data_IF_621870481046
#
_entry.id   IF_621870481046
#
_cell.length_a   1.000
_cell.length_b   1.000
_cell.length_c   1.000
_cell.angle_alpha   90.00
_cell.angle_beta   90.00
_cell.angle_gamma   90.00
#
_symmetry.space_group_name_H-M   'P 1'
#
loop_
_entity.id
_entity.type
_entity.pdbx_description
1 polymer ?
#
# COMPACT_ATOMS: atom_id res chain seq x y z
N UNK A 1 3.48 22.53 13.85
CA UNK A 1 2.72 23.49 13.90
C UNK A 1 3.79 25.10 14.45
N UNK A 2 4.27 24.83 15.31
CA UNK A 2 5.30 26.04 16.35
C UNK A 2 6.82 26.67 15.39
N UNK A 3 6.86 25.72 14.71
CA UNK A 3 8.44 26.09 14.05
C UNK A 3 7.77 26.58 12.40
N UNK A 4 6.78 26.08 11.61
CA UNK A 4 6.34 26.34 10.19
C UNK A 4 5.69 27.78 10.18
N UNK A 5 4.72 28.33 11.04
CA UNK A 5 4.08 28.64 11.25
C UNK A 5 4.60 30.64 11.16
N UNK A 6 5.45 30.68 12.01
CA UNK A 6 6.43 31.65 12.17
C UNK A 6 7.76 31.85 10.78
N UNK A 7 7.79 31.00 10.33
CA UNK A 7 8.44 30.81 8.88
C UNK A 7 7.65 31.96 7.77
N UNK A 8 6.43 31.25 7.54
CA UNK A 8 5.16 31.56 6.67
C UNK A 8 4.59 32.87 6.59
N UNK A 9 5.02 33.30 8.55
CA UNK A 9 4.49 34.59 8.67
C UNK A 9 5.33 36.09 8.29
N UNK A 10 6.80 35.35 7.95
CA UNK A 10 7.66 36.27 7.19
C UNK A 10 7.10 36.76 6.19
N UNK A 11 6.32 36.03 5.61
CA UNK A 11 5.58 36.30 4.10
C UNK A 11 4.80 37.90 4.38
N UNK A 12 4.88 38.51 3.48
CA UNK A 12 3.73 40.02 3.92
C UNK A 12 2.33 39.14 3.84
N UNK A 13 1.39 39.71 4.39
CA UNK A 13 0.17 39.84 4.81
C UNK A 13 -0.36 39.19 3.52
N UNK A 14 -0.31 40.65 2.44
CA UNK A 14 -0.89 41.26 1.54
C UNK A 14 -0.58 39.72 0.49
N UNK A 15 0.55 39.42 0.26
CA UNK A 15 0.76 37.99 -0.45
C UNK A 15 0.66 36.84 0.16
N UNK A 16 -0.16 36.64 1.42
CA UNK A 16 -0.51 35.55 1.90
C UNK A 16 -1.99 35.69 1.74
N UNK A 17 -2.47 36.55 1.36
CA UNK A 17 -4.04 36.65 2.06
C UNK A 17 -4.63 37.16 -0.03
N UNK A 18 -3.29 37.68 -0.75
CA UNK A 18 -3.26 37.26 -2.50
C UNK A 18 -3.63 35.14 -2.63
N UNK A 19 -3.00 34.78 -1.85
CA UNK A 19 -3.21 33.46 -2.27
C UNK A 19 -4.62 32.44 -2.40
N UNK A 20 -4.61 31.99 -3.64
CA UNK A 20 -6.00 31.69 -4.17
C UNK A 20 -6.34 30.56 -3.75
N UNK A 21 -5.24 29.49 -3.85
CA UNK A 21 -5.59 27.87 -3.60
C UNK A 21 -4.31 27.33 -2.94
N UNK A 22 -4.23 26.45 -1.80
CA UNK A 22 -3.63 25.71 -1.27
C UNK A 22 -3.92 24.80 -1.47
N UNK A 23 -2.97 23.39 -2.07
CA UNK A 23 -3.22 22.05 -2.30
C UNK A 23 -2.10 21.14 -0.89
N UNK A 24 -2.80 20.43 -0.05
CA UNK A 24 -2.06 19.77 1.33
C UNK A 24 -2.55 18.51 1.08
N UNK A 25 -1.88 17.46 2.17
CA UNK A 25 -2.33 16.21 2.73
C UNK A 25 -3.17 16.28 3.73
N UNK A 26 -3.86 15.24 3.99
CA UNK A 26 -4.89 15.11 5.10
C UNK A 26 -4.33 15.75 6.76
N UNK A 27 -3.74 15.94 6.90
CA UNK A 27 -2.59 16.51 8.10
C UNK A 27 -3.31 17.12 8.78
N UNK A 28 -4.09 16.78 9.75
CA UNK A 28 -4.47 17.72 10.70
C UNK A 28 -4.01 19.41 11.07
N UNK A 29 -2.67 18.83 11.04
CA UNK A 29 -1.23 20.14 11.43
C UNK A 29 -1.45 21.17 10.51
N UNK A 30 -1.17 20.48 8.95
CA UNK A 30 -1.00 21.15 7.84
C UNK A 30 -2.47 21.98 7.47
N UNK A 31 -3.70 21.38 8.00
CA UNK A 31 -4.72 22.17 7.57
C UNK A 31 -4.78 23.21 8.52
N UNK A 32 -4.49 23.30 9.88
CA UNK A 32 -4.25 24.21 10.90
C UNK A 32 -3.35 25.36 10.07
N UNK A 33 -1.87 24.98 9.91
CA UNK A 33 -1.04 25.60 9.64
C UNK A 33 -1.86 26.33 8.19
N UNK A 34 -2.32 26.05 7.05
CA UNK A 34 -2.70 26.48 5.59
C UNK A 34 -3.63 27.54 6.69
N UNK A 35 -4.83 27.26 7.14
CA UNK A 35 -5.94 28.52 7.95
C UNK A 35 -5.48 29.80 8.03
N UNK A 36 -4.60 29.42 9.05
CA UNK A 36 -3.67 30.62 10.09
C UNK A 36 -2.79 31.18 8.58
N UNK A 37 -1.57 30.96 8.03
CA UNK A 37 -1.03 31.51 7.29
C UNK A 37 -1.88 31.96 5.91
N UNK A 38 -2.93 31.31 5.70
CA UNK A 38 -3.64 31.76 3.91
C UNK A 38 -4.79 32.07 4.66
N UNK A 39 -5.58 32.80 4.99
CA UNK A 39 -6.81 32.30 5.03
C UNK A 39 -7.55 32.46 4.23
N UNK A 40 -7.75 33.30 3.19
CA UNK A 40 -8.41 33.49 1.98
C UNK A 40 -8.44 32.47 1.13
N UNK A 41 -7.02 31.29 1.50
CA UNK A 41 -6.75 30.33 0.07
C UNK A 41 -8.00 29.17 -0.19
N UNK A 42 -8.92 29.00 -1.17
CA UNK A 42 -9.20 27.50 -1.01
C UNK A 42 -7.98 26.59 -0.61
N UNK A 43 -8.47 25.38 0.24
CA UNK A 43 -8.17 24.68 0.76
C UNK A 43 -8.04 23.67 -0.36
N UNK A 44 -7.72 22.94 -0.73
CA UNK A 44 -7.44 21.56 -1.87
C UNK A 44 -6.78 19.81 -1.05
N UNK A 45 -7.32 18.91 -1.20
CA UNK A 45 -6.78 18.19 -0.77
C UNK A 45 -5.91 17.23 -2.07
N UNK A 46 -4.87 16.77 -2.30
CA UNK A 46 -4.22 16.41 -3.11
C UNK A 46 -4.63 15.04 -3.36
N UNK A 47 -5.36 14.41 -4.72
CA UNK A 47 -5.77 12.86 -4.96
C UNK A 47 -4.53 12.05 -5.00
N UNK A 48 -3.65 12.44 -4.86
CA UNK A 48 -2.51 11.11 -4.61
C UNK A 48 -3.10 10.50 -2.92
N UNK A 49 -2.70 11.40 -2.23
CA UNK A 49 -3.28 11.45 -0.77
C UNK A 49 -4.12 10.45 -0.21
N UNK A 50 -5.39 10.83 -1.29
CA UNK A 50 -6.83 10.21 -1.08
C UNK A 50 -6.34 8.36 -2.14
N UNK A 51 -5.82 8.64 -2.98
CA UNK A 51 -5.53 6.73 -3.48
C UNK A 51 -4.55 6.36 -2.70
N UNK A 52 -3.66 6.93 -1.97
CA UNK A 52 -2.70 6.12 -0.59
C UNK A 52 -3.74 6.08 0.21
N UNK A 53 -4.48 6.65 0.91
CA UNK A 53 -5.47 5.68 1.98
C UNK A 53 -5.99 4.46 1.57
N UNK A 54 -6.49 4.81 0.68
CA UNK A 54 -7.53 3.45 -0.15
C UNK A 54 -6.37 2.25 -0.36
N UNK A 55 -5.10 2.31 -1.20
CA UNK A 55 -4.02 1.85 -1.08
C UNK A 55 -3.37 1.07 -0.08
N UNK A 56 -3.65 1.57 1.29
CA UNK A 56 -2.37 1.13 2.41
C UNK A 56 -4.28 0.24 3.46
N UNK A 57 -5.29 0.38 2.79
CA UNK A 57 -6.31 -0.12 3.22
C UNK A 57 -6.55 -1.57 2.49
N UNK A 58 -6.02 -1.52 1.44
CA UNK A 58 -5.56 -3.10 0.40
C UNK A 58 -4.47 -3.23 0.44
N UNK A 59 -3.40 -2.79 0.91
CA UNK A 59 -2.50 -3.56 1.49
C UNK A 59 -2.25 -4.20 3.05
N UNK A 60 -3.45 -3.86 3.97
CA UNK A 60 -3.54 -4.23 5.11
C UNK A 60 -4.71 -5.67 4.51
N UNK A 61 -5.53 -5.32 4.02
CA UNK A 61 -6.30 -6.73 3.59
C UNK A 61 -5.33 -7.54 3.11
N UNK A 62 -4.46 -7.51 2.31
CA UNK A 62 -3.24 -8.08 1.75
C UNK A 62 -2.40 -8.92 3.09
N UNK A 63 -1.45 -7.83 3.92
CA UNK A 63 -0.93 -8.34 5.48
C UNK A 63 -2.39 -9.09 5.79
N UNK A 64 -3.39 -9.07 6.06
CA UNK A 64 -4.48 -9.94 7.06
C UNK A 64 -4.10 -11.41 6.34
N UNK A 65 -4.56 -11.38 5.83
CA UNK A 65 -4.69 -12.56 4.19
C UNK A 65 -2.90 -13.30 4.36
N UNK A 66 -1.84 -12.65 4.23
CA UNK A 66 -0.52 -13.01 4.83
C UNK A 66 -0.86 -13.79 5.70
N UNK A 67 -0.78 -12.90 7.10
CA UNK A 67 -0.50 -13.51 7.89
C UNK A 67 -1.09 -14.66 8.36
N UNK A 68 -2.62 -14.89 8.01
CA UNK A 68 -3.26 -16.54 8.13
C UNK A 68 -2.74 -17.54 7.45
N UNK A 69 -2.36 -17.11 6.34
CA UNK A 69 -1.27 -18.00 5.42
C UNK A 69 -0.33 -18.65 6.49
N UNK A 70 0.91 -17.63 6.74
CA UNK A 70 1.80 -17.95 7.43
C UNK A 70 1.71 -18.96 8.50
N UNK A 71 0.53 -18.52 9.53
CA UNK A 71 -0.17 -19.34 10.82
C UNK A 71 -0.67 -20.84 10.28
N UNK A 72 -1.47 -20.64 9.12
CA UNK A 72 -1.50 -21.72 8.70
C UNK A 72 -0.41 -22.99 8.38
N UNK A 73 0.54 -21.93 7.70
CA UNK A 73 1.61 -22.94 7.10
C UNK A 73 2.70 -23.62 8.37
N UNK A 74 3.01 -23.21 9.38
CA UNK A 74 3.26 -22.66 10.47
C UNK A 74 3.08 -24.14 11.52
N UNK A 75 1.76 -23.81 11.20
CA UNK A 75 0.78 -24.76 12.12
C UNK A 75 1.08 -26.67 11.79
N UNK A 76 0.88 -26.27 9.81
CA UNK A 76 1.12 -27.68 8.86
C UNK A 76 2.53 -28.13 9.46
N UNK A 77 3.34 -27.05 9.10
CA UNK A 77 5.02 -27.56 9.65
C UNK A 77 5.21 -28.33 10.69
N UNK A 78 4.64 -27.54 11.82
CA UNK A 78 4.98 -28.48 13.21
C UNK A 78 4.32 -29.58 13.08
N UNK A 79 2.88 -29.64 12.47
CA UNK A 79 2.28 -31.00 12.49
C UNK A 79 3.27 -32.08 11.83
N UNK A 80 3.88 -32.25 10.71
CA UNK A 80 4.79 -32.26 9.60
C UNK A 80 5.65 -33.17 10.45
N UNK A 81 6.67 -32.12 10.98
CA UNK A 81 7.64 -31.96 11.78
C UNK A 81 6.98 -33.13 13.19
N UNK A 82 6.80 -33.30 13.87
CA UNK A 82 6.18 -33.97 14.84
C UNK A 82 5.65 -35.86 14.41
N UNK A 83 4.76 -35.87 13.06
CA UNK A 83 4.73 -36.89 12.36
C UNK A 83 6.07 -37.35 11.86
N UNK A 84 7.37 -36.71 11.70
CA UNK A 84 8.46 -37.07 11.14
C UNK A 84 8.65 -37.73 12.25
N UNK A 85 8.88 -37.09 13.67
CA UNK A 85 10.25 -37.27 15.00
C UNK A 85 8.87 -39.11 15.17
N UNK A 86 8.07 -39.02 15.30
CA UNK A 86 6.93 -40.63 15.69
C UNK A 86 7.47 -41.42 14.57
N UNK A 87 7.60 -41.01 13.56
CA UNK A 87 7.73 -42.02 12.45
C UNK A 87 9.67 -42.47 12.41
N UNK A 88 10.31 -41.67 13.43
CA UNK A 88 11.82 -42.15 13.21
C UNK A 88 11.83 -43.00 14.19
N UNK A 89 10.99 -42.71 15.52
CA UNK A 89 11.23 -43.53 16.76
C UNK A 89 10.43 -44.99 16.42
N UNK A 90 9.58 -44.91 15.71
CA UNK A 90 9.15 -46.29 15.35
C UNK A 90 9.84 -47.08 14.38
N UNK A 91 10.78 -46.17 13.39
CA UNK A 91 11.20 -46.86 12.94
C UNK A 91 12.66 -47.80 13.73
N UNK A 92 13.02 -46.56 14.59
CA UNK A 92 14.12 -46.69 15.32
C UNK A 92 13.95 -48.22 16.26
N UNK A 93 12.45 -48.31 16.79
CA UNK A 93 12.04 -49.24 17.95
C UNK A 93 12.03 -50.43 16.49
N UNK A 94 11.30 -50.91 15.20
CA UNK A 94 10.90 -52.07 14.51
C UNK A 94 12.90 -52.60 14.32
N UNK A 95 13.50 -51.56 14.04
CA UNK A 95 15.30 -52.42 13.74
C UNK A 95 15.74 -52.86 14.53
N UNK A 96 15.21 -52.40 16.04
CA UNK A 96 16.02 -53.04 17.63
C UNK A 96 14.99 -54.39 17.71
N UNK A 97 13.62 -54.28 17.37
CA UNK A 97 12.56 -55.74 17.82
C UNK A 97 13.36 -56.66 15.96
N UNK A 98 13.53 -56.26 15.45
CA UNK A 98 13.58 -57.23 13.67
C UNK A 98 15.41 -57.00 13.25
N UNK A 99 16.22 -57.16 13.86
CA UNK A 99 17.60 -57.45 13.54
C UNK A 99 17.50 -57.83 12.07
N UNK A 100 17.54 -59.15 12.27
CA UNK A 100 17.91 -60.00 10.58
C UNK A 100 16.64 -59.73 9.50
N UNK A 101 15.96 -58.74 9.61
CA UNK A 101 15.08 -58.60 8.07
C UNK A 101 15.81 -57.30 7.54
N UNK A 102 16.99 -56.43 7.91
CA UNK A 102 17.51 -55.56 8.00
C UNK A 102 18.78 -55.76 7.04
N UNK A 103 19.34 -56.75 7.29
CA UNK A 103 20.58 -57.66 6.56
C UNK A 103 20.62 -58.03 5.03
N UNK A 104 20.48 -57.16 4.18
CA UNK A 104 20.82 -57.61 3.32
C UNK A 104 20.43 -56.89 1.52
N UNK A 105 19.13 -55.98 1.99
CA UNK A 105 18.30 -55.79 0.69
C UNK A 105 19.33 -54.43 0.59
N UNK A 106 19.83 -54.25 -0.84
CA UNK A 106 20.28 -53.08 -1.09
C UNK A 106 19.13 -51.70 -1.02
N UNK A 107 19.44 -50.47 -0.81
CA UNK A 107 18.44 -49.47 -1.22
C UNK A 107 18.11 -49.34 -2.58
N UNK A 108 17.43 -49.17 -2.95
CA UNK A 108 17.43 -48.42 -4.79
C UNK A 108 17.39 -47.24 -4.48
N UNK A 109 17.73 -46.09 -5.26
CA UNK A 109 18.42 -44.69 -5.62
C UNK A 109 17.31 -44.03 -4.28
N UNK A 110 18.02 -43.65 -3.73
CA UNK A 110 17.35 -42.61 -2.56
C UNK A 110 16.98 -41.47 -3.24
N UNK A 111 15.21 -41.29 -2.97
CA UNK A 111 14.51 -40.11 -3.77
C UNK A 111 15.18 -38.89 -3.64
N UNK A 112 15.45 -38.15 -4.44
CA UNK A 112 16.18 -37.22 -4.04
C UNK A 112 14.93 -35.91 -3.38
N UNK A 113 15.25 -36.31 -2.13
CA UNK A 113 13.72 -35.78 -0.98
C UNK A 113 14.88 -34.06 -1.03
N UNK A 114 14.54 -33.04 -1.54
CA UNK A 114 15.04 -31.61 -1.32
C UNK A 114 14.53 -31.72 0.52
N UNK A 115 15.66 -31.31 1.04
CA UNK A 115 16.26 -31.03 2.22
C UNK A 115 15.09 -31.26 3.29
N UNK A 116 13.99 -32.13 3.34
CA UNK A 116 13.32 -32.85 4.53
C UNK A 116 12.44 -31.58 5.03
N UNK A 117 12.33 -30.22 4.78
CA UNK A 117 11.39 -29.24 4.99
C UNK A 117 10.02 -29.21 4.50
N UNK A 118 9.39 -29.04 5.76
CA UNK A 118 7.85 -28.94 5.38
C UNK A 118 7.60 -27.55 4.16
N UNK A 119 6.61 -27.76 2.69
CA UNK A 119 7.09 -26.64 2.31
C UNK A 119 5.29 -26.36 1.98
N UNK A 120 4.22 -25.32 2.20
CA UNK A 120 2.99 -25.65 1.36
C UNK A 120 2.89 -25.89 0.19
N UNK A 121 1.30 -26.23 -0.28
CA UNK A 121 1.23 -26.48 -1.44
C UNK A 121 1.57 -25.33 -2.02
N UNK A 122 1.92 -25.16 -3.75
CA UNK A 122 1.25 -24.13 -4.30
C UNK A 122 0.33 -23.55 -4.57
N UNK A 123 0.19 -22.31 -4.94
CA UNK A 123 -1.48 -22.07 -5.26
C UNK A 123 -1.94 -21.00 -6.49
N UNK A 124 0.00 -20.89 -7.03
CA UNK A 124 -0.01 -20.09 -8.13
C UNK A 124 1.41 -20.43 -8.74
N UNK A 125 1.20 -21.21 -10.20
CA UNK A 125 2.59 -21.24 -10.31
C UNK A 125 3.70 -22.51 -9.11
N UNK A 126 4.75 -22.03 -8.89
CA UNK A 126 5.33 -22.98 -8.14
C UNK A 126 5.46 -22.31 -6.76
N UNK A 127 4.32 -20.84 -6.67
CA UNK A 127 4.20 -19.85 -5.26
C UNK A 127 3.44 -20.58 -4.19
N UNK A 128 4.00 -20.92 -3.09
CA UNK A 128 3.15 -20.84 -1.89
C UNK A 128 2.12 -19.95 -1.77
N UNK A 129 1.20 -19.50 -0.72
CA UNK A 129 0.35 -18.96 -0.69
C UNK A 129 0.90 -17.29 0.07
N UNK A 130 2.31 -17.78 1.08
CA UNK A 130 2.48 -16.28 1.55
C UNK A 130 3.28 -15.75 0.33
N UNK A 131 4.38 -16.30 -0.80
CA UNK A 131 4.82 -15.96 -1.73
C UNK A 131 3.89 -15.18 -2.38
N UNK A 132 2.95 -15.68 -3.18
CA UNK A 132 1.96 -15.06 -4.04
C UNK A 132 1.51 -13.80 -3.34
N UNK A 133 0.99 -13.72 -2.16
CA UNK A 133 0.90 -12.23 -1.57
C UNK A 133 1.71 -11.58 -1.03
N UNK A 134 2.62 -12.09 -1.38
CA UNK A 134 4.01 -10.88 -1.21
C UNK A 134 4.08 -10.33 -2.64
N UNK A 135 4.55 -11.00 -3.88
CA UNK A 135 4.27 -10.90 -4.86
C UNK A 135 3.39 -10.35 -5.32
N UNK A 136 2.09 -9.81 -5.02
CA UNK A 136 1.32 -9.34 -5.39
C UNK A 136 0.83 -8.01 -5.01
N UNK A 137 1.97 -7.47 -4.41
CA UNK A 137 1.85 -5.85 -3.72
C UNK A 137 1.75 -4.92 -4.64
N UNK A 138 2.87 -4.84 -5.23
CA UNK A 138 2.54 -3.65 -6.06
C UNK A 138 1.51 -3.93 -7.75
N UNK A 139 1.27 -5.05 -7.61
CA UNK A 139 0.42 -5.84 -8.62
C UNK A 139 -1.16 -4.89 -8.44
N UNK A 140 -1.59 -5.11 -7.27
CA UNK A 140 -2.83 -4.84 -6.35
C UNK A 140 -2.83 -2.62 -6.77
N UNK A 141 -1.86 -2.77 -6.67
CA UNK A 141 -1.63 -1.05 -6.83
C UNK A 141 -2.18 -0.12 -7.86
N UNK A 142 -1.43 -0.76 -8.91
CA UNK A 142 -1.33 -0.97 -10.10
C UNK A 142 -2.36 -0.89 -10.63
N UNK A 143 -3.05 0.34 -11.75
CA UNK A 143 -4.48 -0.03 -12.55
C UNK A 143 -4.60 -0.95 -13.64
N UNK A 144 -5.77 -1.63 -13.60
CA UNK A 144 -5.71 -2.73 -14.52
C UNK A 144 -5.69 -2.54 -16.08
N UNK A 145 -5.62 -1.30 -16.28
CA UNK A 145 -5.56 -0.88 -17.92
C UNK A 145 -3.98 -0.86 -18.04
N UNK A 146 -3.13 -0.84 -17.32
CA UNK A 146 -1.44 -0.93 -17.29
C UNK A 146 -1.04 -2.26 -16.76
N UNK A 147 -1.59 -3.33 -16.79
CA UNK A 147 -0.95 -4.66 -16.27
C UNK A 147 -0.93 -5.64 -17.71
N UNK A 148 0.58 -6.07 -17.83
CA UNK A 148 0.48 -6.94 -18.69
C UNK A 148 0.30 -8.41 -18.88
N UNK A 149 0.22 -9.13 -19.79
CA UNK A 149 -0.73 -10.48 -19.85
C UNK A 149 -0.69 -11.19 -18.50
N UNK A 150 0.69 -11.86 -18.15
CA UNK A 150 1.38 -12.34 -17.08
C UNK A 150 0.71 -11.41 -15.71
N UNK A 151 0.46 -9.98 -15.75
CA UNK A 151 0.06 -9.45 -14.43
C UNK A 151 -1.70 -9.74 -14.18
N UNK A 152 -2.12 -9.35 -15.77
CA UNK A 152 -3.60 -9.54 -16.05
C UNK A 152 -3.64 -11.29 -14.82
N UNK A 153 -3.43 -12.11 -15.73
CA UNK A 153 -3.25 -13.70 -14.79
C UNK A 153 -2.95 -13.97 -14.14
N UNK A 154 -2.04 -13.39 -13.00
CA UNK A 154 -1.78 -13.23 -11.80
C UNK A 154 -2.96 -12.65 -11.05
N UNK A 155 -3.71 -11.45 -11.64
CA UNK A 155 -4.71 -10.68 -10.61
C UNK A 155 -6.08 -11.46 -10.52
N UNK A 156 -6.18 -12.42 -11.61
CA UNK A 156 -7.24 -13.55 -11.46
C UNK A 156 -7.47 -14.46 -10.92
N UNK A 157 -6.07 -15.11 -10.69
CA UNK A 157 -5.67 -15.95 -9.72
C UNK A 157 -5.77 -15.71 -8.35
N UNK A 158 -5.26 -14.16 -8.28
CA UNK A 158 -5.11 -13.53 -6.71
C UNK A 158 -6.99 -12.86 -6.34
N UNK A 159 -7.57 -12.61 -7.77
CA UNK A 159 -9.03 -12.31 -7.09
C UNK A 159 -9.99 -13.39 -6.79
N UNK A 160 -10.08 -14.47 -7.53
CA UNK A 160 -10.31 -15.89 -7.09
C UNK A 160 -10.08 -16.74 -5.68
N UNK A 161 -8.70 -16.22 -5.33
CA UNK A 161 -8.48 -16.88 -4.52
C UNK A 161 -8.98 -16.18 -2.87
N UNK A 162 -9.08 -14.66 -3.13
CA UNK A 162 -9.15 -13.93 -1.89
C UNK A 162 -9.87 -12.99 -2.92
N UNK A 163 -11.16 -13.04 -2.60
CA UNK A 163 -12.32 -12.05 -2.83
C UNK A 163 -12.50 -10.90 -2.41
N UNK A 164 -12.40 -10.66 -1.18
CA UNK A 164 -12.13 -9.63 -0.40
C UNK A 164 -10.91 -8.16 -0.69
N UNK A 165 -9.65 -8.99 -1.42
CA UNK A 165 -8.72 -8.10 -2.55
C UNK A 165 -9.41 -7.75 -3.82
N UNK A 166 -10.37 -8.38 -4.23
CA UNK A 166 -10.83 -8.48 -5.69
C UNK A 166 -12.29 -7.04 -5.49
N UNK A 167 -12.71 -7.30 -4.54
CA UNK A 167 -13.91 -5.74 -3.77
C UNK A 167 -12.94 -4.54 -3.36
N UNK A 168 -11.76 -4.68 -2.73
CA UNK A 168 -11.27 -3.65 -2.34
C UNK A 168 -10.33 -2.73 -3.95
N UNK A 169 -10.35 -3.62 -4.59
CA UNK A 169 -9.51 -3.06 -5.99
C UNK A 169 -10.32 -2.75 -6.86
N UNK A 170 -11.37 -2.94 -7.07
CA UNK A 170 -12.56 -2.53 -7.53
C UNK A 170 -13.04 -1.37 -7.05
N UNK A 171 -13.20 -0.93 -5.78
CA UNK A 171 -13.89 0.23 -4.72
C UNK A 171 -12.44 1.40 -5.73
N UNK A 172 -11.18 0.57 -5.21
CA UNK A 172 -9.85 1.80 -5.46
C UNK A 172 -9.98 2.05 -7.19
N UNK A 173 -10.35 1.31 -7.76
CA UNK A 173 -10.69 1.70 -8.95
C UNK A 173 -12.09 2.81 -9.72
N UNK A 174 -13.28 2.42 -8.70
CA UNK A 174 -14.02 3.39 -8.68
C UNK A 174 -13.52 4.76 -8.67
N UNK A 175 -12.97 4.62 -7.33
CA UNK A 175 -12.70 6.21 -6.74
C UNK A 175 -11.95 6.89 -7.90
N UNK A 176 -11.03 6.09 -8.14
CA UNK A 176 -10.02 6.78 -8.99
C UNK A 176 -10.47 7.15 -10.67
N UNK A 177 -11.84 6.66 -11.19
CA UNK A 177 -12.20 6.79 -12.22
C UNK A 177 -13.04 8.13 -12.05
N UNK A 178 -13.26 8.48 -10.62
CA UNK A 178 -14.24 9.89 -10.49
C UNK A 178 -13.25 11.40 -10.64
N UNK A 179 -12.25 10.87 -9.92
CA UNK A 179 -10.72 11.84 -10.06
C UNK A 179 -10.32 12.03 -11.75
N UNK A 180 -10.30 11.20 -11.93
CA UNK A 180 -9.52 11.26 -13.26
C UNK A 180 -10.56 11.65 -14.39
N UNK A 181 -11.82 11.91 -14.32
CA UNK A 181 -12.64 12.57 -15.23
C UNK A 181 -12.53 14.08 -15.10
N UNK A 182 -11.68 14.77 -15.30
CA UNK A 182 -11.66 16.11 -15.46
C UNK A 182 -13.02 17.13 -16.15
N UNK A 183 -14.02 16.13 -16.46
CA UNK A 183 -14.89 16.74 -16.95
C UNK A 183 -16.21 16.92 -16.12
N UNK A 184 -16.05 16.72 -15.22
CA UNK A 184 -17.17 16.47 -13.34
C UNK A 184 -17.02 17.68 -13.04
N UNK A 185 -18.03 18.35 -12.94
CA UNK A 185 -18.43 19.46 -12.09
C UNK A 185 -17.99 19.20 -10.47
N UNK A 186 -17.77 19.80 -9.33
CA UNK A 186 -17.91 19.69 -8.25
C UNK A 186 -18.96 18.83 -7.40
N UNK A 187 -20.68 19.76 -8.28
CA UNK A 187 -21.62 18.74 -7.87
C UNK A 187 -22.17 16.64 -8.28
N UNK A 188 -21.59 17.06 -9.42
CA UNK A 188 -21.67 15.64 -10.12
C UNK A 188 -20.14 14.46 -9.40
N UNK A 189 -19.23 15.35 -9.24
CA UNK A 189 -18.39 14.63 -8.50
C UNK A 189 -18.64 14.22 -7.42
N UNK A 190 -19.55 15.41 -5.91
CA UNK A 190 -19.91 14.93 -5.11
C UNK A 190 -21.17 13.53 -4.95
N UNK A 191 -21.74 13.69 -5.79
CA UNK A 191 -22.93 12.45 -6.36
C UNK A 191 -22.21 11.18 -6.10
N UNK A 192 -21.25 11.35 -7.45
CA UNK A 192 -20.87 9.92 -7.46
C UNK A 192 -19.82 9.55 -6.39
N UNK A 193 -19.06 10.52 -5.75
CA UNK A 193 -18.11 10.34 -4.16
C UNK A 193 -19.39 9.69 -3.28
N UNK A 194 -20.41 10.94 -2.97
CA UNK A 194 -21.87 9.50 -2.14
C UNK A 194 -22.24 8.00 -2.66
N UNK A 195 -22.29 8.09 -3.53
CA UNK A 195 -22.51 6.62 -4.36
C UNK A 195 -21.10 6.03 -3.81
N UNK A 196 -19.76 6.25 -3.96
CA UNK A 196 -18.57 5.51 -3.75
C UNK A 196 -18.92 4.82 -2.34
N UNK A 197 -19.05 5.98 -0.98
CA UNK A 197 -19.53 5.82 -0.22
C UNK A 197 -20.67 4.80 0.81
N UNK A 198 -21.30 4.55 -0.34
CA UNK A 198 -22.67 3.71 -0.62
C UNK A 198 -21.90 2.17 -0.60
N UNK A 199 -21.49 2.20 -1.61
CA UNK A 199 -20.23 0.89 -1.93
C UNK A 199 -19.39 0.44 -0.69
N UNK A 200 -18.55 1.39 -0.59
CA UNK A 200 -17.95 0.85 0.58
C UNK A 200 -18.52 0.21 1.97
N UNK A 201 -19.83 1.08 2.12
CA UNK A 201 -20.23 0.71 3.19
C UNK A 201 -20.65 -0.75 2.97
N UNK A 202 -21.14 -0.75 2.11
CA UNK A 202 -21.63 -2.21 1.96
C UNK A 202 -21.07 -3.47 1.49
N UNK A 203 -20.00 -3.09 1.29
CA UNK A 203 -18.77 -3.91 1.18
C UNK A 203 -18.21 -4.74 2.68
N UNK A 204 -18.82 -4.18 3.79
CA UNK A 204 -18.33 -4.47 4.70
C UNK A 204 -17.27 -4.90 5.46
N UNK A 205 -16.08 -3.98 4.90
CA UNK A 205 -14.41 -3.91 4.80
C UNK A 205 -13.87 -2.82 5.85
N UNK A 206 -13.79 -3.01 7.16
CA UNK A 206 -13.49 -2.15 8.06
C UNK A 206 -12.13 -1.44 7.57
N UNK A 207 -11.10 -1.53 7.40
CA UNK A 207 -9.91 -0.58 6.44
C UNK A 207 -10.34 0.38 5.36
N UNK A 208 -11.38 0.08 4.64
CA UNK A 208 -11.73 0.59 3.40
C UNK A 208 -12.76 1.22 4.09
N UNK A 209 -13.61 1.56 5.12
CA UNK A 209 -14.48 2.20 6.04
C UNK A 209 -13.69 3.05 6.82
N UNK A 210 -12.83 2.78 7.39
CA UNK A 210 -11.81 3.81 7.75
C UNK A 210 -11.44 4.84 6.84
N UNK A 211 -10.91 4.21 5.83
CA UNK A 211 -10.32 5.15 4.63
C UNK A 211 -11.75 6.05 4.33
N UNK A 212 -12.78 5.54 4.01
CA UNK A 212 -13.92 6.24 3.46
C UNK A 212 -14.53 7.72 4.44
N UNK A 213 -14.32 6.66 5.99
CA UNK A 213 -14.40 8.11 7.00
C UNK A 213 -13.36 9.33 7.35
N UNK A 214 -12.10 9.00 6.85
CA UNK A 214 -11.23 9.58 6.88
C UNK A 214 -11.15 11.13 5.52
N UNK A 215 -11.80 10.71 4.01
CA UNK A 215 -11.93 11.24 3.41
C UNK A 215 -13.48 11.85 3.52
N UNK A 216 -14.68 11.37 4.16
CA UNK A 216 -15.70 11.94 3.99
C UNK A 216 -15.64 13.30 5.24
N UNK A 217 -14.47 12.89 6.36
CA UNK A 217 -14.51 14.15 6.89
C UNK A 217 -13.96 15.54 6.65
N UNK A 218 -13.02 15.49 5.44
CA UNK A 218 -12.37 16.55 4.98
C UNK A 218 -13.11 16.63 2.96
N UNK A 219 -14.43 16.78 3.08
CA UNK A 219 -15.23 15.96 1.75
C UNK A 219 -15.06 17.35 0.86
N UNK A 220 -15.58 18.65 1.57
CA UNK A 220 -15.47 19.71 1.19
C UNK A 220 -14.13 19.78 0.77
N UNK A 221 -13.07 19.49 0.67
CA UNK A 221 -11.31 19.81 0.75
C UNK A 221 -10.99 19.18 -0.03
N UNK A 222 -11.45 17.62 -0.42
CA UNK A 222 -11.47 16.93 -1.35
C UNK A 222 -11.95 17.33 -2.25
N UNK A 223 -13.52 17.76 -2.90
CA UNK A 223 -13.71 18.21 -3.74
C UNK A 223 -13.54 19.55 -4.13
N UNK A 224 -12.58 20.33 -4.04
CA UNK A 224 -11.89 21.10 -4.30
C UNK A 224 -11.22 21.07 -5.39
N UNK A 225 -10.83 19.69 -5.69
CA UNK A 225 -10.14 19.28 -6.74
C UNK A 225 -10.67 19.62 -8.12
N UNK A 226 -12.14 19.34 -7.66
CA UNK A 226 -12.78 19.91 -9.19
C UNK A 226 -13.24 20.88 -9.26
N UNK A 227 -12.26 22.07 -8.88
CA UNK A 227 -12.85 22.94 -9.35
C UNK A 227 -11.47 23.44 -10.04
N UNK A 228 -10.20 23.91 -9.72
CA UNK A 228 -9.02 23.84 -10.99
C UNK A 228 -8.00 22.78 -10.91
N UNK A 229 -8.73 21.55 -10.57
CA UNK A 229 -7.71 19.75 -10.71
C UNK A 229 -6.18 19.94 -10.19
N UNK A 230 -6.28 20.94 -9.02
CA UNK A 230 -5.04 21.49 -8.65
C UNK A 230 -4.24 20.28 -8.10
N UNK A 231 -2.75 19.45 -8.28
CA UNK A 231 -1.86 18.83 -7.54
C UNK A 231 -0.50 19.50 -6.91
N UNK A 232 -0.09 18.29 -5.69
CA UNK A 232 1.26 18.40 -5.31
C UNK A 232 2.38 18.02 -6.23
N UNK A 233 1.93 17.93 -6.98
CA UNK A 233 3.13 17.52 -8.41
C UNK A 233 4.45 18.58 -8.54
N UNK A 234 4.36 19.66 -8.62
CA UNK A 234 5.49 20.67 -8.58
C UNK A 234 6.11 20.40 -7.72
N UNK A 235 5.41 20.65 -6.34
CA UNK A 235 6.30 20.27 -4.70
C UNK A 235 6.97 19.30 -4.59
N UNK A 236 6.20 17.52 -5.06
CA UNK A 236 7.02 16.64 -5.22
C UNK A 236 8.26 16.40 -6.02
N UNK A 237 8.02 17.15 -7.11
CA UNK A 237 9.35 17.43 -7.97
C UNK A 237 10.22 17.92 -7.42
N UNK A 238 10.05 19.16 -7.19
CA UNK A 238 10.70 19.82 -6.10
C UNK A 238 11.54 19.59 -5.17
N UNK A 239 10.64 18.35 -4.37
CA UNK A 239 11.60 18.21 -2.76
C UNK A 239 12.15 16.48 -3.73
N UNK A 240 11.60 15.98 -4.61
CA UNK A 240 12.65 14.86 -5.35
C UNK A 240 13.86 14.98 -5.71
N UNK A 241 14.24 16.75 -6.32
CA UNK A 241 15.22 17.15 -7.32
C UNK A 241 16.27 17.33 -5.88
N UNK A 242 15.22 17.75 -4.64
CA UNK A 242 16.25 18.50 -3.38
C UNK A 242 16.81 16.87 -2.95
N UNK A 243 16.27 16.47 -2.75
CA UNK A 243 16.48 14.82 -2.00
C UNK A 243 17.94 14.22 -2.94
N UNK A 244 17.49 14.13 -4.60
CA UNK A 244 18.72 14.05 -5.32
C UNK A 244 20.25 14.85 -5.26
N UNK A 245 19.94 15.62 -5.22
CA UNK A 245 21.04 16.93 -4.44
C UNK A 245 21.92 16.37 -3.04
N UNK A 246 20.68 15.70 -2.33
CA UNK A 246 21.36 16.05 -0.24
C UNK A 246 21.68 14.30 -0.98
N UNK A 247 21.50 13.63 -1.72
CA UNK A 247 22.08 12.22 -1.70
C UNK A 247 23.65 12.05 -2.75
N UNK A 248 23.54 13.36 -3.62
CA UNK A 248 24.90 13.65 -3.97
C UNK A 248 25.39 14.08 -3.39
N UNK A 249 25.51 15.04 -2.40
CA UNK A 249 26.53 15.30 -1.24
C UNK A 249 26.72 14.41 -0.45
N UNK A 250 25.75 13.04 0.12
CA UNK A 250 26.41 12.35 0.48
C UNK A 250 25.54 12.71 2.36
N UNK A 251 24.99 13.91 2.39
CA UNK A 251 24.30 14.13 3.19
C UNK A 251 24.22 15.75 3.39
N UNK A 252 23.68 16.36 4.71
CA UNK A 252 24.23 17.72 4.58
C UNK A 252 24.58 18.09 6.13
N UNK A 253 25.83 18.73 6.27
CA UNK A 253 26.68 18.64 7.46
C UNK A 253 26.56 20.67 7.87
N UNK A 254 26.23 21.26 7.10
CA UNK A 254 25.94 23.00 6.99
C UNK A 254 24.52 23.04 6.26
N UNK A 255 23.75 23.04 6.84
CA UNK A 255 22.06 23.75 6.79
C UNK A 255 21.89 25.14 5.52
N UNK A 256 23.05 25.84 6.39
CA UNK A 256 22.35 26.62 5.71
C UNK A 256 22.81 26.92 4.22
N UNK A 257 24.28 26.25 3.84
CA UNK A 257 25.16 26.35 2.50
C UNK A 257 24.32 25.70 1.88
N UNK A 258 23.66 24.50 1.92
CA UNK A 258 22.91 23.57 1.48
C UNK A 258 21.57 24.24 0.80
N UNK A 259 20.62 24.99 1.62
CA UNK A 259 19.64 25.64 1.45
C UNK A 259 19.96 27.23 0.66
N UNK A 260 20.93 27.37 0.56
CA UNK A 260 21.68 28.17 -0.39
C UNK A 260 22.20 27.94 -1.67
N UNK A 261 22.54 26.74 -2.02
CA UNK A 261 22.39 25.61 -2.93
C UNK A 261 21.53 25.76 -3.98
N UNK A 262 20.48 24.82 -2.74
CA UNK A 262 19.08 24.89 -3.05
C UNK A 262 18.16 25.85 -4.20
N UNK A 263 18.54 27.21 -3.74
CA UNK A 263 18.33 28.42 -3.48
C UNK A 263 18.29 28.90 -5.24
N UNK A 264 20.04 28.54 -5.08
CA UNK A 264 20.63 28.67 -6.51
C UNK A 264 20.67 28.09 -7.45
N UNK A 265 20.56 26.57 -7.44
CA UNK A 265 19.84 25.62 -8.53
C UNK A 265 18.58 25.10 -8.91
N UNK A 266 17.63 26.40 -8.02
CA UNK A 266 15.89 25.35 -8.27
C UNK A 266 15.43 26.80 -7.95
N UNK A 267 15.68 28.13 -7.22
CA UNK A 267 15.06 28.62 -7.40
C UNK A 267 14.90 30.18 -8.46
#
# INVERSE_FOLDING_TARGET
>A
MEEVLPVLERIPKEDRDAVEEVTMDFSPSMNAIVQAAFPNALRTIDCFHLFQLCGDAMGEIRMKYKRKEQTKANKEARQFNARKKKNAKRRKKYKETHPKKYKGKKRGPKPQRKNGKYKPAPVYKDETPVEFLTRCKHLILKSADKWKKSQKERARALFRLYPKLKTTFYLMAKLRAIFRNKKLTREQARERLHQWYKDVSASKLPEMISARDTIREREEEVLNYFVNHSTNASAESLNSKIKGLRAELKGVVDLPFFLFRVDKIFG
#
